data_IF_975697574393
#
_entry.id   IF_975697574393
#
_cell.length_a   1.000
_cell.length_b   1.000
_cell.length_c   1.000
_cell.angle_alpha   90.00
_cell.angle_beta   90.00
_cell.angle_gamma   90.00
#
_symmetry.space_group_name_H-M   'P 1'
#
loop_
_entity.id
_entity.type
_entity.pdbx_description
1 polymer ?
#
# COMPACT_ATOMS: atom_id res chain seq x y z
N UNK A 1 12.30 -25.81 -32.03
CA UNK A 1 11.45 -24.43 -31.07
C UNK A 1 11.58 -25.20 -29.73
N UNK A 2 12.62 -24.21 -28.82
CA UNK A 2 12.33 -24.79 -27.52
C UNK A 2 10.81 -24.15 -26.73
N UNK A 3 10.49 -24.24 -25.98
CA UNK A 3 8.69 -24.28 -24.83
C UNK A 3 9.85 -22.89 -24.32
N UNK A 4 9.61 -21.48 -24.20
CA UNK A 4 10.28 -20.71 -23.60
C UNK A 4 9.56 -21.53 -22.01
N UNK A 5 10.14 -21.32 -21.22
CA UNK A 5 9.73 -21.26 -20.00
C UNK A 5 9.39 -20.05 -19.36
N UNK A 6 8.09 -19.79 -19.71
CA UNK A 6 7.91 -18.41 -19.27
C UNK A 6 7.53 -18.59 -17.76
N UNK A 7 8.51 -17.84 -17.33
CA UNK A 7 8.79 -17.17 -15.66
C UNK A 7 6.96 -17.67 -14.79
N UNK A 8 6.58 -18.10 -14.15
CA UNK A 8 5.32 -18.06 -13.54
C UNK A 8 5.15 -17.01 -12.64
N UNK A 9 4.30 -16.09 -12.58
CA UNK A 9 4.70 -14.69 -10.78
C UNK A 9 5.11 -15.52 -9.99
N UNK A 10 6.52 -14.77 -8.99
CA UNK A 10 6.94 -15.97 -8.00
C UNK A 10 6.65 -15.59 -6.85
N UNK A 11 5.18 -15.28 -7.04
CA UNK A 11 4.46 -14.84 -5.48
C UNK A 11 4.68 -14.03 -4.32
N UNK A 12 5.33 -12.45 -5.45
CA UNK A 12 6.61 -12.17 -4.20
C UNK A 12 5.64 -10.46 -5.02
N UNK A 13 5.74 -9.55 -3.78
CA UNK A 13 5.45 -8.07 -4.67
C UNK A 13 6.82 -7.16 -3.58
N UNK A 14 7.14 -5.94 -4.98
CA UNK A 14 8.07 -5.08 -4.35
C UNK A 14 7.89 -4.50 -3.08
N UNK A 15 8.60 -4.23 -2.81
CA UNK A 15 8.81 -3.21 -1.27
C UNK A 15 9.05 -2.27 -1.60
N UNK A 16 8.66 -0.98 -1.10
CA UNK A 16 9.52 0.61 -0.97
C UNK A 16 8.88 1.41 0.13
N UNK A 17 9.72 2.19 0.80
CA UNK A 17 9.46 2.64 2.08
C UNK A 17 9.80 4.01 1.62
N UNK A 18 9.24 5.60 2.09
CA UNK A 18 9.47 6.52 2.02
C UNK A 18 10.28 6.93 2.94
N UNK A 19 10.36 6.72 4.38
CA UNK A 19 11.41 6.67 5.03
C UNK A 19 12.87 6.17 5.25
N UNK A 20 12.95 5.07 5.09
CA UNK A 20 13.96 4.40 4.31
C UNK A 20 14.65 4.88 3.06
N UNK A 21 13.74 5.86 2.15
CA UNK A 21 14.58 6.02 1.45
C UNK A 21 14.84 7.74 1.69
N UNK A 22 13.99 8.33 2.73
CA UNK A 22 14.45 9.68 2.82
C UNK A 22 15.71 9.94 3.75
N UNK A 23 16.35 8.32 4.32
CA UNK A 23 17.57 8.40 5.12
C UNK A 23 18.85 8.15 4.45
N UNK A 24 18.58 7.04 3.44
CA UNK A 24 19.85 7.14 2.66
C UNK A 24 19.99 7.57 2.08
N UNK A 25 18.51 8.58 0.92
CA UNK A 25 19.39 8.95 -0.38
C UNK A 25 19.85 10.66 -0.09
N UNK A 26 21.15 10.53 0.05
CA UNK A 26 21.66 11.69 -0.10
C UNK A 26 21.51 12.72 -1.65
N UNK A 27 20.84 14.11 -1.38
CA UNK A 27 20.81 14.58 -2.65
C UNK A 27 22.56 14.80 -3.28
N UNK A 28 23.16 14.08 -4.09
CA UNK A 28 24.82 14.67 -4.07
C UNK A 28 24.40 15.09 -5.69
N UNK A 29 23.38 15.30 -6.69
CA UNK A 29 23.46 15.60 -7.86
C UNK A 29 22.60 16.38 -8.83
N UNK A 30 21.71 16.80 -7.83
CA UNK A 30 20.77 17.58 -8.42
C UNK A 30 21.06 18.85 -9.46
N UNK A 31 22.44 18.82 -10.09
CA UNK A 31 23.15 19.60 -10.81
C UNK A 31 23.51 19.54 -12.48
N UNK A 32 22.54 18.51 -12.44
CA UNK A 32 23.30 17.91 -14.28
C UNK A 32 21.69 17.44 -14.76
N UNK A 33 21.15 18.43 -15.38
CA UNK A 33 19.81 18.04 -16.12
C UNK A 33 19.34 17.18 -16.91
N UNK A 34 20.30 16.51 -17.42
CA UNK A 34 20.20 15.35 -18.77
C UNK A 34 20.37 14.02 -18.35
N UNK A 35 21.22 13.77 -16.85
CA UNK A 35 21.55 12.16 -16.78
C UNK A 35 20.46 12.03 -15.60
N UNK A 36 20.11 12.78 -14.69
CA UNK A 36 19.01 12.65 -13.78
C UNK A 36 17.57 11.35 -13.46
N UNK A 37 17.02 11.77 -14.47
CA UNK A 37 16.16 10.40 -14.83
C UNK A 37 16.23 8.99 -14.83
N UNK A 38 17.11 9.15 -15.51
CA UNK A 38 17.54 7.50 -15.79
C UNK A 38 18.55 7.20 -14.18
N UNK A 39 19.09 8.34 -13.44
CA UNK A 39 19.94 8.08 -12.43
C UNK A 39 18.73 7.87 -11.39
N UNK A 40 18.02 8.88 -11.12
CA UNK A 40 16.43 8.45 -10.13
C UNK A 40 15.62 7.37 -10.28
N UNK A 41 15.55 6.61 -11.39
CA UNK A 41 15.26 5.65 -11.84
C UNK A 41 15.88 4.74 -11.29
N UNK A 42 16.98 4.83 -11.73
CA UNK A 42 18.23 3.52 -11.04
C UNK A 42 17.89 3.34 -9.36
N UNK A 43 18.24 4.52 -9.11
CA UNK A 43 18.10 5.01 -6.96
C UNK A 43 16.66 3.90 -7.16
N UNK A 44 15.35 4.83 -7.70
CA UNK A 44 14.25 3.75 -6.73
C UNK A 44 14.49 2.70 -6.95
N UNK A 45 14.97 2.06 -8.30
CA UNK A 45 15.14 0.83 -8.17
C UNK A 45 16.20 -0.36 -7.03
N UNK A 46 17.03 0.68 -6.66
CA UNK A 46 18.26 0.06 -5.91
C UNK A 46 17.23 0.32 -4.52
N UNK A 47 16.22 1.24 -4.02
CA UNK A 47 16.02 0.81 -2.71
C UNK A 47 14.78 0.01 -2.69
N UNK A 48 14.26 -0.81 -4.00
CA UNK A 48 12.90 -1.91 -4.12
C UNK A 48 13.66 -3.25 -3.63
N UNK A 49 13.29 -3.62 -2.31
CA UNK A 49 12.87 -5.29 -2.17
C UNK A 49 12.15 -6.20 -2.27
N UNK A 50 11.84 -7.38 -1.92
CA UNK A 50 10.81 -7.94 -2.18
C UNK A 50 10.27 -8.99 -1.18
N UNK A 51 8.70 -9.31 -1.19
CA UNK A 51 8.35 -9.73 0.42
C UNK A 51 7.38 -10.94 -0.68
N UNK A 52 7.20 -12.07 0.32
CA UNK A 52 6.03 -12.95 -0.32
C UNK A 52 4.64 -12.36 -0.04
N UNK A 53 3.87 -12.69 -1.11
CA UNK A 53 2.40 -12.59 -0.95
C UNK A 53 2.20 -13.48 -0.26
N UNK A 54 1.66 -12.96 1.21
CA UNK A 54 0.74 -14.14 2.28
C UNK A 54 -0.21 -15.04 1.62
N UNK A 55 -0.60 -16.15 2.44
CA UNK A 55 -2.11 -16.46 2.48
C UNK A 55 -2.91 -15.98 2.66
N UNK A 56 -2.84 -14.88 3.67
CA UNK A 56 -4.06 -14.09 4.82
C UNK A 56 -4.38 -12.85 3.58
N UNK A 57 -2.95 -12.27 3.05
CA UNK A 57 -3.38 -11.42 1.80
C UNK A 57 -4.26 -11.62 0.55
N UNK A 58 -3.79 -13.07 -0.03
CA UNK A 58 -4.76 -13.56 -1.04
C UNK A 58 -6.24 -13.72 -0.37
N UNK A 59 -6.54 -14.23 0.80
CA UNK A 59 -7.39 -14.47 1.21
C UNK A 59 -8.52 -13.17 1.19
N UNK A 60 -7.54 -12.08 2.54
CA UNK A 60 -8.16 -10.82 1.98
C UNK A 60 -8.90 -10.16 0.97
N UNK A 61 -7.49 -10.23 0.04
CA UNK A 61 -8.29 -9.82 -1.13
C UNK A 61 -9.64 -10.08 -2.11
N UNK A 62 -9.57 -11.99 -2.04
CA UNK A 62 -10.74 -12.80 -2.53
C UNK A 62 -12.01 -12.30 -1.71
N UNK A 63 -12.00 -12.16 -0.59
CA UNK A 63 -13.11 -12.10 0.50
C UNK A 63 -13.52 -10.38 0.10
N UNK A 64 -12.85 -9.78 0.40
CA UNK A 64 -13.06 -8.15 -0.17
C UNK A 64 -14.34 -7.95 -1.51
N UNK A 65 -13.37 -8.88 -2.74
CA UNK A 65 -13.94 -8.97 -4.21
C UNK A 65 -15.19 -9.87 -4.04
N UNK A 66 -15.50 -10.86 -3.43
CA UNK A 66 -16.80 -11.37 -3.17
C UNK A 66 -17.93 -10.45 -2.56
N UNK A 67 -17.40 -9.62 -1.21
CA UNK A 67 -18.31 -9.09 -0.41
C UNK A 67 -18.62 -7.79 -1.63
N UNK A 68 -17.50 -7.16 -2.40
CA UNK A 68 -18.32 -6.26 -3.32
C UNK A 68 -19.29 -7.03 -4.10
N UNK A 69 -18.60 -7.83 -4.45
CA UNK A 69 -19.68 -8.68 -6.19
C UNK A 69 -20.89 -8.71 -5.33
N UNK A 70 -21.18 -9.01 -3.87
CA UNK A 70 -22.74 -9.29 -3.49
C UNK A 70 -23.34 -7.87 -3.24
N UNK A 71 -22.18 -6.87 -3.12
CA UNK A 71 -23.27 -5.29 -2.96
C UNK A 71 -23.67 -4.77 -4.18
N UNK A 72 -23.56 -5.87 -5.53
CA UNK A 72 -23.90 -4.79 -6.81
C UNK A 72 -24.93 -6.01 -7.38
N UNK A 73 -26.04 -4.72 -7.07
CA UNK A 73 -27.53 -5.14 -8.01
C UNK A 73 -27.76 -4.84 -9.26
N UNK A 74 -27.07 -3.75 -9.47
CA UNK A 74 -27.27 -3.17 -11.06
C UNK A 74 -26.14 -2.59 -12.06
N UNK A 75 -26.20 -1.55 -12.83
CA UNK A 75 -25.27 -1.16 -13.59
C UNK A 75 -24.50 -0.04 -12.90
N UNK A 76 -25.38 0.77 -11.97
CA UNK A 76 -24.98 2.37 -11.30
C UNK A 76 -24.29 2.28 -10.25
N UNK A 77 -24.59 0.97 -9.10
CA UNK A 77 -24.26 0.33 -8.00
C UNK A 77 -22.84 0.00 -8.04
N UNK A 78 -22.39 -0.86 -9.33
CA UNK A 78 -21.47 -1.39 -10.20
C UNK A 78 -20.36 -0.22 -10.28
N UNK A 79 -20.58 0.53 -10.97
CA UNK A 79 -19.69 2.15 -11.24
C UNK A 79 -19.34 2.65 -9.94
N UNK A 80 -20.10 3.10 -9.23
CA UNK A 80 -20.38 3.65 -7.59
C UNK A 80 -19.05 2.63 -6.25
N UNK A 81 -19.57 1.34 -6.85
CA UNK A 81 -19.31 0.46 -6.14
C UNK A 81 -16.92 0.35 -7.15
N UNK A 82 -16.99 0.11 -8.15
CA UNK A 82 -16.23 -0.05 -8.61
C UNK A 82 -14.97 1.07 -8.81
N UNK A 83 -15.60 2.41 -8.37
CA UNK A 83 -14.73 3.78 -7.86
C UNK A 83 -14.51 4.03 -7.05
N UNK A 84 -14.86 3.20 -5.81
CA UNK A 84 -14.13 3.16 -4.30
C UNK A 84 -13.40 2.63 -4.02
N UNK A 85 -12.08 3.79 -3.73
CA UNK A 85 -10.67 3.65 -3.39
C UNK A 85 -10.42 3.44 -2.00
N UNK A 86 -11.37 3.18 -1.28
CA UNK A 86 -10.98 3.27 0.53
C UNK A 86 -12.39 3.65 1.06
N UNK A 87 -13.51 4.59 0.19
CA UNK A 87 -14.64 4.72 0.62
C UNK A 87 -15.57 3.89 1.67
N UNK A 88 -15.63 2.35 0.87
CA UNK A 88 -16.61 1.47 0.66
C UNK A 88 -15.69 0.46 2.38
N UNK A 89 -14.56 0.68 2.45
CA UNK A 89 -13.83 -0.05 3.80
C UNK A 89 -14.62 1.33 4.75
N UNK A 90 -14.02 2.47 4.69
CA UNK A 90 -14.32 3.51 5.87
C UNK A 90 -16.16 3.55 5.87
N UNK A 91 -16.82 3.50 5.03
CA UNK A 91 -18.71 3.58 5.40
C UNK A 91 -18.80 2.10 6.49
N UNK A 92 -18.54 1.01 5.68
CA UNK A 92 -18.83 -0.19 6.37
C UNK A 92 -18.25 -0.43 7.77
N UNK A 93 -16.99 -0.09 8.05
CA UNK A 93 -16.34 0.05 9.51
C UNK A 93 -16.99 1.34 10.10
N UNK A 94 -17.81 2.50 9.58
CA UNK A 94 -18.10 3.38 10.34
C UNK A 94 -17.44 4.85 10.69
N UNK A 95 -16.42 5.04 9.82
CA UNK A 95 -15.42 5.60 10.11
C UNK A 95 -15.21 6.60 8.29
N UNK A 96 -16.31 7.10 7.94
CA UNK A 96 -16.47 7.52 7.02
C UNK A 96 -16.20 9.41 6.97
N UNK A 97 -17.04 9.46 8.18
CA UNK A 97 -16.76 10.99 8.77
C UNK A 97 -15.46 11.68 8.69
N UNK A 98 -14.63 10.82 9.58
CA UNK A 98 -13.33 10.88 10.25
C UNK A 98 -12.44 10.62 9.13
N UNK A 99 -12.10 9.59 8.90
CA UNK A 99 -11.22 9.64 7.53
C UNK A 99 -11.82 9.50 6.22
N UNK A 100 -12.96 10.10 5.70
CA UNK A 100 -13.64 10.28 4.68
C UNK A 100 -12.48 11.40 3.44
N UNK A 101 -12.05 12.29 4.07
CA UNK A 101 -10.80 13.49 3.21
C UNK A 101 -9.50 12.71 2.82
N UNK A 102 -8.98 11.95 3.48
CA UNK A 102 -8.34 10.63 3.07
C UNK A 102 -8.03 9.94 1.49
N UNK A 103 -9.50 9.45 1.80
CA UNK A 103 -9.50 8.37 0.25
C UNK A 103 -10.19 9.48 -0.27
N UNK A 104 -10.90 10.07 -0.35
CA UNK A 104 -11.48 11.51 -1.56
C UNK A 104 -10.58 12.39 -1.83
N UNK A 105 -9.23 12.47 -1.61
CA UNK A 105 -8.16 13.08 -2.18
C UNK A 105 -7.95 12.55 -3.46
N UNK A 106 -6.92 13.55 -4.73
CA UNK A 106 -6.71 12.20 -5.45
C UNK A 106 -5.52 11.44 -5.49
N UNK A 107 -5.58 10.67 -5.88
CA UNK A 107 -5.26 8.61 -5.42
C UNK A 107 -3.69 8.81 -5.74
N UNK A 108 -3.10 9.48 -5.99
CA UNK A 108 -1.72 9.41 -5.40
C UNK A 108 -1.61 10.37 -4.37
N UNK A 109 -2.04 11.25 -3.95
CA UNK A 109 -2.11 11.78 -2.22
C UNK A 109 -3.09 10.83 -1.34
N UNK A 110 -3.40 10.16 -1.72
CA UNK A 110 -4.33 9.07 -1.03
C UNK A 110 -3.44 8.38 -0.44
N UNK A 111 -2.60 7.52 -1.76
CA UNK A 111 -1.51 6.89 -1.21
C UNK A 111 -0.65 7.02 -0.35
N UNK A 112 0.14 8.37 -0.81
CA UNK A 112 1.60 9.12 0.07
C UNK A 112 0.80 9.01 1.66
N UNK A 113 -0.61 9.69 1.79
CA UNK A 113 -1.02 10.06 2.95
C UNK A 113 -1.13 8.49 3.82
N UNK A 114 -1.74 7.87 3.52
CA UNK A 114 -2.20 6.37 4.01
C UNK A 114 -0.86 5.95 3.69
N UNK A 115 0.56 5.91 2.99
CA UNK A 115 1.50 5.20 3.43
C UNK A 115 2.55 5.44 4.46
N UNK A 116 2.46 7.11 4.71
CA UNK A 116 3.37 8.08 5.99
C UNK A 116 2.51 7.14 6.79
N UNK A 117 0.87 7.57 7.61
CA UNK A 117 0.73 7.13 8.17
C UNK A 117 0.54 5.55 8.38
N UNK A 118 0.89 4.57 7.75
CA UNK A 118 0.64 3.19 7.67
C UNK A 118 2.50 3.10 8.88
N UNK A 119 3.23 3.81 7.75
CA UNK A 119 4.72 3.48 8.04
C UNK A 119 4.91 3.87 9.37
N UNK A 120 4.37 4.89 9.87
CA UNK A 120 4.38 5.33 11.01
C UNK A 120 3.91 4.65 12.39
N UNK A 121 3.07 4.25 12.21
CA UNK A 121 2.47 3.62 12.98
C UNK A 121 2.78 2.23 13.56
N UNK A 122 3.67 1.95 11.94
CA UNK A 122 3.87 0.10 11.51
C UNK A 122 5.46 0.33 12.83
N UNK A 123 5.89 1.36 12.57
CA UNK A 123 7.04 1.48 13.91
C UNK A 123 6.96 1.82 15.15
N UNK A 124 5.64 2.47 15.78
CA UNK A 124 5.19 2.61 17.13
C UNK A 124 4.69 1.51 17.36
N UNK A 125 4.06 0.84 16.94
CA UNK A 125 3.40 -0.93 17.52
C UNK A 125 4.44 -1.56 17.85
N UNK A 126 5.45 -1.30 16.73
CA UNK A 126 6.99 -2.15 17.64
C UNK A 126 7.72 -1.84 18.84
N UNK A 127 6.98 -1.90 19.48
CA UNK A 127 7.35 -1.93 21.00
C UNK A 127 7.86 -3.11 21.26
N UNK A 128 9.21 -3.63 22.19
CA UNK A 128 10.58 -4.75 22.07
C UNK A 128 9.55 -5.58 22.55
N UNK A 129 10.11 -6.68 22.13
CA UNK A 129 10.30 -7.95 22.25
C UNK A 129 11.49 -8.00 22.71
N UNK A 130 12.09 -7.48 24.13
CA UNK A 130 13.26 -7.58 24.66
C UNK A 130 13.42 -9.26 24.18
N UNK A 131 14.11 -9.64 23.44
CA UNK A 131 15.32 -10.75 23.63
C UNK A 131 16.33 -10.23 23.21
N UNK A 132 17.19 -9.61 24.38
CA UNK A 132 18.66 -9.94 23.67
C UNK A 132 19.04 -10.71 23.58
N UNK A 133 20.00 -10.93 22.48
CA UNK A 133 20.76 -12.43 22.09
C UNK A 133 21.55 -12.04 23.09
N UNK A 134 21.66 -13.43 23.82
CA UNK A 134 22.93 -13.90 24.56
C UNK A 134 24.43 -13.75 24.02
N UNK A 135 24.84 -12.96 24.16
CA UNK A 135 26.50 -12.55 23.64
C UNK A 135 27.10 -14.48 23.69
N UNK A 136 26.99 -15.50 23.02
CA UNK A 136 27.58 -16.52 22.80
C UNK A 136 28.77 -16.92 21.71
N UNK A 137 29.29 -16.67 22.02
CA UNK A 137 30.47 -16.41 21.34
C UNK A 137 30.83 -17.94 21.17
N UNK A 138 30.02 -18.75 19.87
CA UNK A 138 30.62 -19.87 19.49
C UNK A 138 30.10 -19.91 17.81
N UNK A 139 31.28 -20.13 17.37
CA UNK A 139 31.52 -20.25 15.96
C UNK A 139 30.45 -20.95 15.31
N UNK A 140 30.04 -20.75 14.01
CA UNK A 140 29.44 -20.71 13.16
C UNK A 140 28.81 -22.14 12.41
N UNK A 141 28.38 -23.03 13.49
CA UNK A 141 27.85 -24.48 12.92
C UNK A 141 27.22 -24.24 11.40
N UNK A 142 27.43 -25.21 10.34
CA UNK A 142 26.71 -25.28 9.44
C UNK A 142 24.87 -25.60 9.35
N UNK A 143 24.46 -24.77 8.57
CA UNK A 143 22.86 -24.88 7.93
C UNK A 143 22.61 -26.10 8.48
N UNK A 144 21.92 -26.47 9.64
CA UNK A 144 20.64 -27.42 9.83
C UNK A 144 19.21 -26.88 9.87
N UNK A 145 18.22 -27.28 8.96
CA UNK A 145 16.72 -26.93 9.34
C UNK A 145 16.28 -27.06 10.24
N UNK A 146 16.31 -25.94 11.08
CA UNK A 146 15.04 -25.91 12.16
C UNK A 146 13.42 -26.13 11.80
N UNK A 147 13.26 -27.03 13.25
CA UNK A 147 11.34 -26.92 12.64
C UNK A 147 10.66 -25.93 13.15
N UNK A 148 9.33 -25.57 12.60
CA UNK A 148 8.83 -24.32 12.95
C UNK A 148 8.38 -23.70 14.39
N UNK A 149 9.69 -22.79 14.81
CA UNK A 149 9.34 -22.45 16.20
C UNK A 149 7.98 -21.22 16.06
N UNK A 150 7.19 -21.98 17.02
CA UNK A 150 5.73 -21.17 17.14
C UNK A 150 6.01 -19.95 17.31
N UNK A 151 6.06 -18.94 16.30
CA UNK A 151 6.24 -17.22 16.65
C UNK A 151 4.41 -16.71 16.86
N UNK A 152 4.68 -16.21 18.47
CA UNK A 152 3.37 -15.80 18.79
C UNK A 152 2.55 -14.80 17.54
N UNK A 153 1.04 -14.96 18.11
CA UNK A 153 0.12 -14.63 17.22
C UNK A 153 0.58 -13.07 16.31
N UNK A 154 1.20 -13.12 15.17
CA UNK A 154 1.34 -11.95 14.17
C UNK A 154 0.03 -11.76 13.97
N UNK A 155 -0.33 -9.97 14.40
CA UNK A 155 -1.56 -9.58 13.56
C UNK A 155 -1.08 -9.46 12.47
N UNK A 156 -1.91 -10.26 11.34
CA UNK A 156 -1.44 -10.58 10.08
C UNK A 156 -2.34 -9.28 9.36
N UNK A 157 -3.44 -8.78 9.85
CA UNK A 157 -3.51 -7.18 9.18
C UNK A 157 -2.66 -6.07 9.76
N UNK A 158 -1.59 -5.99 10.36
CA UNK A 158 -0.72 -5.16 10.18
C UNK A 158 0.47 -5.55 8.93
N UNK A 159 0.81 -6.79 9.35
CA UNK A 159 1.79 -7.15 8.14
C UNK A 159 1.53 -6.85 6.69
N UNK A 160 0.01 -7.34 6.85
CA UNK A 160 -0.54 -7.03 5.10
C UNK A 160 -0.97 -5.11 5.15
N UNK A 161 -1.21 -4.50 5.89
CA UNK A 161 -1.00 -3.11 6.03
C UNK A 161 0.43 -2.76 5.46
N UNK A 162 1.68 -3.10 6.35
CA UNK A 162 2.31 -2.45 5.14
C UNK A 162 2.92 -3.02 4.20
N UNK A 163 3.13 -4.21 4.25
CA UNK A 163 3.19 -4.96 2.61
C UNK A 163 2.51 -4.66 1.90
N UNK A 164 1.11 -4.19 1.96
CA UNK A 164 0.70 -3.38 0.59
C UNK A 164 0.69 -1.91 0.43
N UNK A 165 0.90 -1.12 1.56
CA UNK A 165 1.39 0.21 1.49
C UNK A 165 2.60 0.19 1.18
N UNK A 166 3.66 -0.21 1.39
CA UNK A 166 5.46 -0.93 0.26
C UNK A 166 4.98 -0.59 -1.27
N UNK A 167 3.89 -1.84 -1.59
CA UNK A 167 3.65 -1.86 -2.91
C UNK A 167 3.14 -1.25 -3.65
N UNK A 168 2.30 -0.64 -2.68
CA UNK A 168 1.14 0.63 -3.52
C UNK A 168 2.08 1.89 -3.66
N UNK A 169 3.00 1.97 -3.24
CA UNK A 169 4.14 3.38 -3.01
C UNK A 169 5.31 3.01 -4.18
N UNK A 170 6.11 1.66 -4.36
CA UNK A 170 6.35 1.09 -5.23
C UNK A 170 5.73 1.34 -6.90
N UNK A 171 4.38 1.07 -6.61
CA UNK A 171 3.94 1.59 -8.19
C UNK A 171 3.52 2.46 -8.47
N UNK A 172 3.21 3.38 -7.70
CA UNK A 172 3.27 5.02 -7.73
C UNK A 172 4.87 5.57 -8.44
N UNK A 173 5.88 4.73 -7.60
CA UNK A 173 6.94 5.50 -8.10
C UNK A 173 8.04 4.89 -8.70
N UNK A 174 7.63 3.52 -9.26
CA UNK A 174 9.27 2.99 -10.14
C UNK A 174 7.94 2.14 -11.69
N UNK A 175 6.47 2.47 -11.03
CA UNK A 175 5.35 2.00 -12.28
C UNK A 175 4.31 2.97 -12.48
N UNK A 176 4.55 4.16 -12.57
CA UNK A 176 3.50 5.11 -12.50
C UNK A 176 2.36 4.65 -13.74
N UNK A 177 3.09 3.99 -14.65
CA UNK A 177 2.09 3.89 -15.65
C UNK A 177 1.15 2.44 -15.67
N UNK A 178 1.12 2.18 -14.53
CA UNK A 178 0.23 1.48 -14.06
C UNK A 178 -0.56 1.93 -13.18
N UNK A 179 -0.65 3.06 -12.81
CA UNK A 179 -1.63 3.97 -12.08
C UNK A 179 -2.27 4.69 -12.32
N UNK A 180 -3.70 5.47 -12.17
CA UNK A 180 -4.02 6.40 -12.79
C UNK A 180 -3.10 7.93 -13.03
N UNK A 181 -3.38 8.28 -13.56
CA UNK A 181 -2.60 9.65 -14.00
C UNK A 181 -2.79 10.87 -13.04
N UNK A 182 -1.88 11.32 -12.40
CA UNK A 182 -1.72 12.47 -11.52
C UNK A 182 -0.07 12.44 -10.93
N UNK A 183 -0.26 13.69 -10.25
CA UNK A 183 1.48 14.11 -9.82
C UNK A 183 1.85 13.55 -8.83
N UNK A 184 1.77 12.17 -8.82
CA UNK A 184 2.33 11.27 -7.83
C UNK A 184 4.04 11.36 -7.50
N UNK A 185 4.48 11.40 -8.72
CA UNK A 185 6.12 11.56 -8.52
C UNK A 185 6.45 13.02 -7.57
N UNK A 186 5.63 13.92 -8.19
CA UNK A 186 6.01 15.20 -7.63
C UNK A 186 5.89 15.19 -6.27
N UNK A 187 4.88 14.96 -5.78
CA UNK A 187 4.73 14.78 -4.30
C UNK A 187 5.40 14.24 -3.82
N UNK A 188 5.71 12.77 -4.22
CA UNK A 188 6.79 11.81 -3.52
C UNK A 188 7.78 12.77 -3.29
N UNK A 189 8.83 13.69 -4.34
CA UNK A 189 10.16 13.69 -4.40
C UNK A 189 9.90 15.47 -3.05
N UNK A 190 8.82 16.25 -3.44
CA UNK A 190 8.50 17.42 -2.65
C UNK A 190 8.42 16.68 -0.89
N UNK A 191 7.90 15.41 -0.34
CA UNK A 191 7.60 14.70 0.46
C UNK A 191 8.45 14.54 0.74
N UNK A 192 9.47 13.52 0.21
CA UNK A 192 10.96 13.31 0.69
C UNK A 192 12.06 14.50 0.69
N UNK A 193 11.29 15.12 0.26
CA UNK A 193 12.53 16.39 0.29
C UNK A 193 12.27 16.98 1.68
N UNK A 194 11.08 17.24 1.81
CA UNK A 194 10.76 17.38 3.60
C UNK A 194 11.18 16.66 4.52
N UNK A 195 10.65 15.46 4.54
CA UNK A 195 11.30 14.36 5.07
C UNK A 195 13.39 14.61 6.08
N UNK A 196 13.49 14.85 4.68
CA UNK A 196 15.33 14.67 4.76
C UNK A 196 15.57 16.04 5.39
N UNK A 197 14.97 16.72 5.10
CA UNK A 197 14.98 18.35 5.65
C UNK A 197 14.89 18.19 7.18
N UNK A 198 13.75 17.42 7.53
CA UNK A 198 13.54 17.42 8.72
C UNK A 198 13.88 16.66 10.06
N UNK A 199 14.29 15.42 9.23
CA UNK A 199 15.44 14.28 9.51
C UNK A 199 16.75 14.67 9.81
N UNK A 200 17.23 15.41 8.66
CA UNK A 200 18.44 15.61 8.92
C UNK A 200 19.70 14.53 8.43
N UNK A 201 18.98 13.90 7.94
CA UNK A 201 19.40 12.37 7.75
C UNK A 201 20.25 11.30 8.86
N UNK A 202 19.49 11.67 10.36
CA UNK A 202 20.33 11.09 11.38
C UNK A 202 19.21 10.14 12.00
N UNK A 203 19.59 9.25 12.56
CA UNK A 203 18.89 7.95 13.20
C UNK A 203 18.24 6.87 12.10
N UNK A 204 18.12 5.76 12.99
CA UNK A 204 17.40 5.11 12.80
C UNK A 204 15.95 4.96 12.40
N UNK A 205 15.71 4.05 11.15
CA UNK A 205 14.16 4.01 10.96
C UNK A 205 12.90 4.33 12.15
N UNK A 206 12.87 3.52 12.92
CA UNK A 206 12.17 3.78 14.12
C UNK A 206 12.56 5.19 14.99
N UNK A 207 13.53 5.71 15.23
CA UNK A 207 14.05 7.03 15.60
C UNK A 207 13.21 7.96 14.57
N UNK A 208 13.46 7.91 13.60
CA UNK A 208 12.95 8.99 12.22
C UNK A 208 11.68 8.84 12.40
N UNK A 209 10.54 7.88 12.51
CA UNK A 209 9.62 7.96 12.84
C UNK A 209 8.57 8.23 14.26
N UNK A 210 9.45 7.79 14.97
CA UNK A 210 9.01 8.40 16.35
C UNK A 210 9.27 9.95 16.69
N UNK A 211 10.25 10.87 15.55
CA UNK A 211 10.76 12.35 15.11
C UNK A 211 9.43 12.88 14.79
N UNK A 212 8.97 12.35 13.53
CA UNK A 212 8.12 12.44 12.94
C UNK A 212 6.80 12.34 13.95
N UNK A 213 6.53 11.70 14.36
CA UNK A 213 5.13 11.55 15.31
C UNK A 213 4.80 12.69 15.99
N UNK A 214 5.98 13.24 17.26
CA UNK A 214 6.66 13.98 18.05
C UNK A 214 5.78 15.20 16.97
N UNK A 215 5.64 15.46 16.25
CA UNK A 215 5.32 16.85 15.33
C UNK A 215 3.90 17.40 15.70
N UNK A 216 3.58 18.38 16.21
CA UNK A 216 1.85 19.01 16.71
C UNK A 216 1.38 19.05 14.80
N UNK A 217 0.29 18.22 14.63
CA UNK A 217 -0.44 18.67 13.95
C UNK A 217 -2.15 19.15 13.77
N UNK A 218 -1.91 19.69 14.81
CA UNK A 218 -3.28 20.72 15.76
C UNK A 218 -3.74 21.76 14.14
N UNK A 219 -3.20 22.10 13.32
CA UNK A 219 -3.55 22.85 12.23
C UNK A 219 -3.15 22.27 10.92
N UNK A 220 -4.19 21.99 9.96
CA UNK A 220 -3.65 21.89 8.76
C UNK A 220 -2.52 22.31 8.02
N UNK A 221 -1.67 21.19 7.65
CA UNK A 221 -0.09 21.43 7.12
C UNK A 221 -0.55 22.07 5.79
N UNK A 222 -1.16 21.67 5.48
CA UNK A 222 -1.58 22.59 3.86
C UNK A 222 -1.78 23.85 3.82
N UNK A 223 -2.43 24.03 4.71
CA UNK A 223 -2.62 25.73 5.04
C UNK A 223 -1.24 26.36 4.80
N UNK A 224 0.03 25.79 6.07
CA UNK A 224 0.92 26.31 6.43
C UNK A 224 2.15 26.51 5.22
N UNK A 225 1.96 25.87 4.19
CA UNK A 225 2.61 25.52 3.19
C UNK A 225 2.49 26.36 2.08
N UNK A 226 1.14 26.76 1.95
CA UNK A 226 0.53 27.08 0.37
C UNK A 226 1.09 26.47 -0.73
N UNK A 227 0.99 26.91 -1.77
CA UNK A 227 1.28 26.51 -3.35
C UNK A 227 2.46 25.79 -3.54
N UNK A 228 3.68 26.26 -2.99
CA UNK A 228 5.42 26.18 -3.58
C UNK A 228 5.30 24.76 -3.23
N UNK A 229 4.72 23.90 -2.23
CA UNK A 229 5.33 22.35 -2.42
C UNK A 229 4.06 21.69 -1.79
N UNK A 230 3.93 20.47 -3.10
CA UNK A 230 2.94 19.01 -3.04
C UNK A 230 3.08 18.31 -1.83
N UNK A 231 4.25 18.44 -0.48
CA UNK A 231 4.59 17.71 0.09
C UNK A 231 3.42 17.62 0.69
N UNK A 232 2.91 15.79 0.96
CA UNK A 232 2.14 15.55 2.46
C UNK A 232 2.49 15.04 3.34
N UNK A 233 3.67 15.10 3.79
CA UNK A 233 4.44 14.23 5.41
C UNK A 233 3.65 14.69 6.37
N UNK A 234 3.20 15.73 6.77
CA UNK A 234 2.43 16.19 7.67
C UNK A 234 1.06 16.27 8.10
N UNK A 235 0.67 16.15 6.72
CA UNK A 235 -0.66 15.58 6.49
C UNK A 235 -1.44 14.08 6.91
N UNK A 236 0.25 13.43 6.40
CA UNK A 236 0.16 11.76 6.65
C UNK A 236 0.32 12.09 8.09
N UNK A 237 1.44 12.53 8.71
CA UNK A 237 1.77 12.48 10.21
C UNK A 237 -0.07 12.80 10.87
N UNK A 238 -0.60 14.12 10.32
CA UNK A 238 -2.03 13.93 11.35
C UNK A 238 -2.98 12.74 11.07
N UNK A 239 -3.06 11.80 9.98
CA UNK A 239 -3.31 10.80 9.40
C UNK A 239 -3.20 9.91 10.75
N UNK A 240 -2.16 9.38 11.07
CA UNK A 240 -1.59 8.26 11.96
C UNK A 240 -2.42 8.80 13.67
N UNK A 241 -1.85 10.43 13.42
CA UNK A 241 -2.61 10.65 14.59
C UNK A 241 -4.27 10.64 14.65
N UNK A 242 -5.10 10.96 14.13
CA UNK A 242 -6.26 11.01 13.95
C UNK A 242 -6.42 8.86 14.65
N UNK A 243 -5.65 8.26 13.16
CA UNK A 243 -5.86 6.75 13.79
C UNK A 243 -5.50 6.64 15.10
N UNK A 244 -4.65 6.99 15.86
CA UNK A 244 -3.73 6.79 16.71
C UNK A 244 -5.12 7.03 18.21
N UNK A 245 -5.75 8.08 18.01
CA UNK A 245 -7.11 9.34 18.61
C UNK A 245 -7.75 8.04 18.61
N UNK A 246 -8.72 7.66 17.58
CA UNK A 246 -9.91 7.02 17.22
C UNK A 246 -9.16 5.61 17.45
N UNK A 247 -8.25 4.71 17.93
CA UNK A 247 -8.66 3.68 18.16
C UNK A 247 -7.33 3.29 19.45
N UNK A 248 -6.87 3.56 19.90
CA UNK A 248 -6.11 3.62 20.74
C UNK A 248 -5.74 4.28 22.42
N UNK A 249 -5.73 5.93 21.87
CA UNK A 249 -5.73 6.59 23.09
C UNK A 249 -7.03 6.99 24.00
N UNK A 250 -8.27 7.08 22.96
CA UNK A 250 -9.71 6.77 23.41
C UNK A 250 -10.28 6.00 24.24
N UNK A 251 -9.38 4.95 25.08
CA UNK A 251 -9.19 3.63 25.78
C UNK A 251 -8.56 4.66 27.14
N UNK A 252 -9.13 4.41 28.04
CA UNK A 252 -8.39 5.32 29.12
C UNK A 252 -7.74 3.93 30.06
N UNK A 253 -7.27 3.17 29.26
CA UNK A 253 -6.00 2.22 29.75
C UNK A 253 -4.73 3.01 29.98
N UNK A 254 -4.26 2.62 31.27
CA UNK A 254 -2.60 2.62 32.12
C UNK A 254 -1.51 2.00 31.21
N UNK A 255 -1.83 1.08 30.16
CA UNK A 255 -1.35 0.30 29.20
C UNK A 255 -1.88 -0.20 28.09
N UNK A 256 -0.61 -0.28 27.03
CA UNK A 256 -1.74 -0.39 25.46
C UNK A 256 -1.20 -1.95 25.29
N UNK A 257 -2.01 -2.90 25.07
CA UNK A 257 -1.59 -4.32 24.81
C UNK A 257 -1.60 -4.34 23.26
N UNK A 258 -0.78 -5.13 22.64
CA UNK A 258 -0.62 -5.32 21.32
C UNK A 258 -1.96 -5.63 20.48
N UNK A 259 -3.11 -6.40 21.50
CA UNK A 259 -4.36 -6.57 20.64
C UNK A 259 -5.08 -5.46 20.50
N UNK A 260 -4.78 -4.00 21.29
CA UNK A 260 -5.72 -2.84 21.26
C UNK A 260 -5.73 -2.53 19.90
N UNK A 261 -4.55 -2.68 18.75
CA UNK A 261 -4.11 -1.88 18.10
C UNK A 261 -4.88 -2.72 16.29
N UNK A 262 -5.81 -3.98 16.45
CA UNK A 262 -6.67 -4.80 16.02
C UNK A 262 -7.14 -3.93 14.98
N UNK A 263 -8.49 -3.27 16.08
CA UNK A 263 -9.06 -2.50 15.07
C UNK A 263 -9.07 -1.44 14.25
N UNK A 264 -7.52 -0.77 14.53
CA UNK A 264 -6.76 0.07 13.82
C UNK A 264 -6.00 -0.84 12.24
N UNK A 265 -5.56 -1.70 12.48
CA UNK A 265 -4.74 -2.32 11.21
C UNK A 265 -5.79 -2.66 10.44
N UNK A 266 -7.01 -4.01 10.97
CA UNK A 266 -8.13 -4.35 10.17
C UNK A 266 -8.65 -3.10 9.44
N UNK A 267 -8.87 -1.64 9.81
CA UNK A 267 -9.63 -0.70 9.12
C UNK A 267 -8.38 -0.40 8.44
N UNK A 268 -7.04 -0.06 8.33
CA UNK A 268 -5.80 0.04 8.02
C UNK A 268 -6.03 -0.59 6.30
N UNK A 269 -5.32 -2.03 7.01
CA UNK A 269 -5.46 -3.19 5.86
C UNK A 269 -6.78 -3.10 4.83
N UNK A 270 -8.32 -3.16 5.46
CA UNK A 270 -9.44 -2.53 4.48
C UNK A 270 -9.19 -2.08 3.23
N UNK A 271 -8.81 -0.35 3.98
CA UNK A 271 -8.50 0.26 3.12
C UNK A 271 -7.50 0.29 1.81
N UNK A 272 -5.98 -0.61 2.56
CA UNK A 272 -5.46 -0.61 1.24
C UNK A 272 -5.77 -1.91 0.29
N UNK A 273 -6.06 -2.80 0.84
CA UNK A 273 -7.02 -3.90 -0.08
C UNK A 273 -7.46 -3.20 -1.10
N UNK A 274 -8.93 -2.07 -0.53
CA UNK A 274 -9.40 -1.59 -1.58
C UNK A 274 -8.90 -0.85 -2.76
N UNK A 275 -7.58 0.07 -2.02
CA UNK A 275 -7.08 1.17 -2.71
C UNK A 275 -6.20 -0.10 -4.09
N UNK A 276 -5.72 -1.04 -3.96
CA UNK A 276 -4.96 -2.08 -4.44
C UNK A 276 -5.99 -2.49 -5.83
N UNK A 277 -7.64 -2.81 -5.28
CA UNK A 277 -8.47 -3.28 -6.04
C UNK A 277 -8.70 -2.15 -7.07
N UNK A 278 -8.84 -1.15 -7.10
CA UNK A 278 -9.29 -0.28 -7.54
C UNK A 278 -7.96 0.65 -8.71
N UNK A 279 -6.31 0.36 -7.73
CA UNK A 279 -5.30 0.42 -9.18
C UNK A 279 -5.27 -0.79 -9.91
N UNK A 280 -5.93 -1.90 -9.70
CA UNK A 280 -5.90 -2.95 -10.65
C UNK A 280 -7.06 -3.04 -11.54
N UNK A 281 -7.98 -2.18 -11.43
CA UNK A 281 -9.22 -1.83 -11.89
C UNK A 281 -8.89 -0.49 -13.02
N UNK A 282 -8.25 0.06 -12.81
CA UNK A 282 -7.89 1.58 -13.71
C UNK A 282 -6.38 1.67 -14.54
N UNK A 283 -5.66 0.41 -14.25
CA UNK A 283 -4.47 0.27 -14.93
C UNK A 283 -5.01 -0.36 -16.21
N UNK A 284 -4.64 0.06 -17.44
CA UNK A 284 -4.44 -0.26 -18.34
C UNK A 284 -4.08 -1.38 -18.79
N UNK A 285 -5.46 -2.54 -19.83
CA UNK A 285 -5.13 -3.91 -19.78
C UNK A 285 -3.57 -4.26 -20.30
N UNK A 286 -3.03 -3.04 -21.46
CA UNK A 286 -1.97 -3.43 -22.28
C UNK A 286 -0.44 -3.20 -21.46
N UNK A 287 -0.36 -2.84 -19.72
CA UNK A 287 0.58 -2.72 -19.27
C UNK A 287 0.72 -4.06 -18.28
N UNK A 288 -0.99 -4.50 -17.79
CA UNK A 288 -1.35 -6.02 -17.31
C UNK A 288 -0.50 -7.08 -18.23
N UNK A 289 -0.99 -6.51 -19.92
CA UNK A 289 -0.12 -7.63 -20.76
C UNK A 289 1.56 -7.95 -20.39
N UNK A 290 1.97 -6.36 -20.69
CA UNK A 290 3.14 -6.08 -20.47
C UNK A 290 4.11 -6.60 -18.95
N UNK A 291 3.50 -6.60 -17.89
CA UNK A 291 3.94 -7.17 -16.83
C UNK A 291 3.81 -8.94 -16.79
N UNK A 292 3.03 -9.40 -17.79
CA UNK A 292 2.94 -10.70 -18.05
C UNK A 292 3.84 -11.27 -18.37
N UNK A 293 4.72 -10.68 -19.64
CA UNK A 293 5.27 -11.17 -20.20
C UNK A 293 6.84 -11.39 -19.45
N UNK A 294 6.82 -10.52 -18.39
CA UNK A 294 7.94 -10.42 -17.48
C UNK A 294 7.88 -10.80 -16.09
N UNK A 295 6.47 -11.82 -16.08
CA UNK A 295 6.42 -12.91 -14.89
C UNK A 295 5.18 -12.56 -14.49
N UNK A 296 4.29 -11.17 -14.29
CA UNK A 296 3.23 -11.26 -13.83
C UNK A 296 3.39 -10.31 -12.11
N UNK A 297 2.90 -10.06 -11.96
CA UNK A 297 2.57 -9.83 -10.51
C UNK A 297 1.66 -9.02 -9.44
N UNK A 298 1.68 -8.92 -8.27
CA UNK A 298 0.17 -9.10 -7.58
C UNK A 298 -0.97 -7.89 -8.33
N UNK A 299 -0.66 -6.85 -8.99
CA UNK A 299 -1.49 -5.66 -9.49
C UNK A 299 -2.26 -6.49 -10.14
N UNK A 300 -1.50 -7.38 -11.01
CA UNK A 300 -2.22 -8.52 -12.50
C UNK A 300 -2.92 -9.48 -12.32
N UNK A 301 -2.17 -9.76 -10.73
CA UNK A 301 -3.35 -11.01 -10.70
C UNK A 301 -4.91 -10.82 -9.84
N UNK A 302 -4.08 -9.40 -9.31
CA UNK A 302 -5.82 -8.59 -8.77
C UNK A 302 -6.69 -8.62 -9.99
N UNK A 303 -6.46 -8.17 -10.81
CA UNK A 303 -6.97 -8.19 -11.95
C UNK A 303 -7.07 -8.89 -12.89
N UNK A 304 -6.68 -9.83 -13.26
CA UNK A 304 -7.56 -11.19 -13.22
C UNK A 304 -8.71 -11.42 -12.34
N UNK A 305 -8.29 -11.61 -11.17
CA UNK A 305 -9.39 -12.53 -9.97
C UNK A 305 -10.93 -11.35 -10.09
N UNK A 306 -10.37 -10.11 -10.55
CA UNK A 306 -11.48 -9.33 -10.80
C UNK A 306 -12.83 -9.53 -11.73
N UNK A 307 -11.86 -9.93 -12.92
CA UNK A 307 -12.26 -10.40 -14.57
C UNK A 307 -13.04 -11.50 -14.65
N UNK A 308 -12.47 -12.91 -13.37
CA UNK A 308 -13.19 -14.09 -12.91
C UNK A 308 -14.46 -13.90 -12.66
N UNK A 309 -14.23 -12.62 -11.50
CA UNK A 309 -15.57 -12.36 -10.98
C UNK A 309 -16.78 -11.34 -11.56
N UNK A 310 -16.29 -11.45 -12.64
CA UNK A 310 -17.40 -10.59 -13.61
C UNK A 310 -17.06 -9.18 -13.37
N UNK A 311 -16.23 -8.45 -12.32
CA UNK A 311 -15.95 -7.06 -11.93
C UNK A 311 -14.75 -6.70 -13.22
N UNK A 312 -15.20 -6.26 -14.46
CA UNK A 312 -14.96 -5.53 -15.10
C UNK A 312 -15.96 -4.49 -16.70
N UNK A 313 -15.64 -3.14 -16.66
CA UNK A 313 -16.51 -2.63 -17.73
C UNK A 313 -16.60 -3.54 -18.92
N UNK A 314 -15.30 -4.08 -19.26
CA UNK A 314 -14.90 -5.19 -20.61
C UNK A 314 -15.96 -6.44 -20.67
N UNK A 315 -15.98 -6.69 -19.50
CA UNK A 315 -17.24 -8.15 -19.40
C UNK A 315 -18.29 -8.57 -18.87
N UNK A 316 -19.23 -7.30 -18.78
CA UNK A 316 -20.62 -6.88 -18.88
C UNK A 316 -21.30 -7.17 -20.07
N UNK A 317 -21.98 -7.86 -20.42
CA UNK A 317 -22.19 -8.68 -21.95
C UNK A 317 -23.55 -7.33 -21.82
N UNK A 318 -23.72 -6.33 -22.83
CA UNK A 318 -24.96 -5.82 -23.09
C UNK A 318 -25.85 -6.42 -23.38
N UNK A 319 -27.03 -6.27 -23.07
CA UNK A 319 -28.46 -6.63 -23.40
C UNK A 319 -28.40 -6.24 -24.66
N UNK A 320 -27.60 -5.98 -25.57
CA UNK A 320 -28.04 -5.81 -27.19
C UNK A 320 -26.93 -6.13 -27.95
N UNK A 321 -26.15 -7.25 -27.80
CA UNK A 321 -25.59 -8.34 -28.24
C UNK A 321 -26.02 -9.69 -28.63
N UNK A 322 -27.58 -9.32 -29.56
CA UNK A 322 -28.03 -10.74 -29.63
C UNK A 322 -27.39 -12.22 -30.00
N UNK A 323 -27.50 -12.98 -28.52
CA UNK A 323 -26.93 -14.41 -29.28
C UNK A 323 -28.39 -15.22 -29.42
N UNK A 324 -28.14 -15.65 -30.90
CA UNK A 324 -29.40 -16.25 -31.42
C UNK A 324 -29.52 -17.65 -30.38
N UNK A 325 -30.92 -17.60 -30.09
CA UNK A 325 -31.11 -18.60 -29.50
C UNK A 325 -31.56 -19.51 -30.33
N UNK A 326 -30.80 -21.07 -30.30
CA UNK A 326 -30.79 -22.23 -31.01
C UNK A 326 -32.02 -22.80 -30.63
N UNK A 327 -32.91 -22.49 -31.20
CA UNK A 327 -34.31 -23.36 -30.67
C UNK A 327 -34.17 -24.69 -31.36
N UNK A 328 -34.01 -25.79 -30.51
CA UNK A 328 -34.19 -27.27 -30.80
C UNK A 328 -35.79 -27.67 -30.56
N UNK A 329 -36.35 -27.77 -32.09
CA UNK A 329 -37.59 -27.98 -31.78
C UNK A 329 -37.69 -29.67 -31.88
N UNK A 330 -38.62 -30.18 -30.64
CA UNK A 330 -38.58 -31.88 -31.11
C UNK A 330 -39.46 -32.04 -32.09
#
# INVERSE_FOLDING_TARGET
MRPMEKSRWSDKMAQYSLITYSIHNQPFWWKFDIISGVIETWNHYRYTTYAPVSKHLKEKVFEKLKDKMKSIEDRTSYKRITEHRGQWALQRMGYYQEFGWCVEAEFDESILLWHIATDLLYHENKQENKEEPEHNDREPEPFKEHPPVAHGTQNNDREISQNISNYMLFLLIVRPFMMPAGIGQIRFGDTCAEASNFLQSEGNIKECAEKILRVSTEYDPGVVKGDRSKSVLFTGCRLAHLLKKQFIDGNEKKEIKPNDWDGMWRLISAVWVEMLCYAASKCSGQYHAKQLSKGGELLTVVWFLMAHLGMGEQYRIEEGHARAKLIVAK
#
